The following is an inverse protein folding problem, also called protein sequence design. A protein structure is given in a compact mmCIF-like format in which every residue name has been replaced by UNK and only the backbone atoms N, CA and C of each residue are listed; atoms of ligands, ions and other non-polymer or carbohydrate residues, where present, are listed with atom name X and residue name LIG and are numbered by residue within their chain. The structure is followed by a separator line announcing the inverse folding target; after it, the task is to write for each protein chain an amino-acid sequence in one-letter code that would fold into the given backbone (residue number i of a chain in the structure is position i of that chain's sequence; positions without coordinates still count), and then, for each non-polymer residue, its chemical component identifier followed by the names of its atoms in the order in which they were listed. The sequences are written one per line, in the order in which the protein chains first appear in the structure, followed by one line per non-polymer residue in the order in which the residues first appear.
data_IF_223868915606
#
_entry.id   IF_223868915606
#
_cell.length_a   1.000
_cell.length_b   1.000
_cell.length_c   1.000
_cell.angle_alpha   90.00
_cell.angle_beta   90.00
_cell.angle_gamma   90.00
#
_symmetry.space_group_name_H-M   'P 1'
#
loop_
_entity.id
_entity.type
_entity.pdbx_description
1 polymer ?
#
# COMPACT_ATOMS: atom_id res chain seq x y z
N UNK A 1 -57.66 21.54 69.50
CA UNK A 1 -58.36 22.48 69.65
C UNK A 1 -57.26 23.16 69.72
N UNK A 2 -56.73 24.11 68.66
CA UNK A 2 -55.53 25.10 68.03
C UNK A 2 -53.98 24.17 67.63
N UNK A 3 -53.71 25.37 66.60
CA UNK A 3 -54.11 26.18 65.42
C UNK A 3 -53.27 26.13 64.54
N UNK A 4 -53.34 26.58 63.22
CA UNK A 4 -52.74 26.30 62.23
C UNK A 4 -51.80 27.05 62.20
N UNK A 5 -50.81 27.08 62.03
CA UNK A 5 -49.51 27.88 61.41
C UNK A 5 -48.54 27.51 60.62
N UNK A 6 -49.19 27.69 58.81
CA UNK A 6 -48.35 27.38 57.83
C UNK A 6 -46.99 28.39 57.75
N UNK A 7 -45.60 27.39 58.26
CA UNK A 7 -44.71 28.32 57.73
C UNK A 7 -44.09 27.97 56.08
N UNK A 8 -44.51 29.18 55.81
CA UNK A 8 -43.68 29.26 54.44
C UNK A 8 -41.83 28.97 54.42
N UNK A 9 -41.37 28.40 53.43
CA UNK A 9 -40.41 28.06 53.56
C UNK A 9 -39.50 29.03 52.15
N UNK A 10 -39.43 30.24 52.75
CA UNK A 10 -38.82 31.27 51.59
C UNK A 10 -37.18 30.85 51.32
N UNK A 11 -37.30 30.04 49.67
CA UNK A 11 -35.76 29.73 49.12
C UNK A 11 -35.29 30.65 48.81
N UNK A 12 -34.10 31.73 49.67
CA UNK A 12 -33.52 32.47 49.13
C UNK A 12 -32.74 32.16 47.98
N UNK A 13 -32.91 32.02 46.33
CA UNK A 13 -31.85 31.77 45.49
C UNK A 13 -31.00 33.06 45.79
N UNK A 14 -29.74 32.72 46.13
CA UNK A 14 -28.67 33.79 46.07
C UNK A 14 -28.24 33.06 44.25
N UNK A 15 -28.23 34.48 43.19
CA UNK A 15 -27.71 34.25 42.28
C UNK A 15 -26.72 34.83 42.53
N UNK A 16 -25.33 34.55 42.12
CA UNK A 16 -23.92 34.68 42.12
C UNK A 16 -23.59 34.95 40.59
N UNK A 17 -23.89 35.74 40.33
CA UNK A 17 -23.40 36.42 38.81
C UNK A 17 -21.78 36.41 38.38
N UNK A 18 -21.46 35.11 38.63
CA UNK A 18 -19.96 34.28 38.22
C UNK A 18 -19.98 34.83 36.91
N UNK A 19 -19.87 36.47 36.16
CA UNK A 19 -19.74 36.61 34.46
C UNK A 19 -18.15 37.19 34.83
N UNK A 20 -17.51 35.99 35.12
CA UNK A 20 -16.02 35.71 34.54
C UNK A 20 -16.08 36.26 33.09
N UNK A 21 -16.06 37.60 33.03
CA UNK A 21 -15.43 38.36 31.89
C UNK A 21 -14.05 37.41 31.44
N UNK A 22 -14.01 36.40 30.13
CA UNK A 22 -12.73 36.19 30.02
C UNK A 22 -12.18 37.65 29.26
N UNK A 23 -11.17 38.15 30.19
CA UNK A 23 -10.04 39.04 29.50
C UNK A 23 -9.88 39.18 28.07
N UNK A 24 -10.76 39.62 27.65
CA UNK A 24 -10.47 39.74 26.34
C UNK A 24 -9.13 39.61 26.06
N UNK A 25 -9.02 38.08 25.18
CA UNK A 25 -7.65 37.59 24.69
C UNK A 25 -7.43 38.71 23.78
N UNK A 26 -6.23 39.46 24.12
CA UNK A 26 -5.27 40.36 23.58
C UNK A 26 -4.65 38.94 22.74
N UNK A 27 -5.49 38.81 21.77
CA UNK A 27 -4.85 37.59 20.56
C UNK A 27 -3.63 37.77 20.46
N UNK A 28 -2.92 36.91 20.47
CA UNK A 28 -1.27 36.85 20.11
C UNK A 28 -2.31 36.18 18.91
N UNK A 29 -2.82 36.51 17.86
CA UNK A 29 -2.76 36.30 16.42
C UNK A 29 -1.30 35.67 15.92
N UNK A 30 -0.80 34.78 16.42
CA UNK A 30 0.02 34.01 15.63
C UNK A 30 -1.00 33.68 14.28
N UNK A 31 -0.56 34.50 13.19
CA UNK A 31 -1.10 34.55 12.51
C UNK A 31 -0.46 33.60 11.54
N UNK A 32 -1.43 32.19 11.98
CA UNK A 32 -2.04 30.77 11.42
C UNK A 32 -1.44 31.49 10.15
N UNK A 33 -0.79 30.93 9.37
CA UNK A 33 0.02 30.59 8.34
C UNK A 33 -0.78 30.85 7.19
N UNK A 34 -1.33 31.54 6.30
CA UNK A 34 -2.30 31.94 5.58
C UNK A 34 -2.57 29.62 4.98
N UNK A 35 -3.84 29.67 4.97
CA UNK A 35 -4.05 28.42 3.83
C UNK A 35 -3.38 28.32 2.73
N UNK A 36 -2.38 27.52 2.37
CA UNK A 36 -1.39 27.80 0.69
C UNK A 36 -2.73 27.15 -0.49
N UNK A 37 -4.10 26.57 0.26
CA UNK A 37 -4.13 25.59 -0.85
C UNK A 37 -5.22 26.35 -2.29
N UNK A 38 -5.05 27.39 -1.79
CA UNK A 38 -5.68 28.40 -3.28
C UNK A 38 -4.25 29.23 -3.66
N UNK A 39 -3.02 29.69 -3.36
CA UNK A 39 -1.88 29.94 -4.21
C UNK A 39 -1.40 29.02 -5.08
N UNK A 40 -1.30 29.09 -6.39
CA UNK A 40 -0.99 28.10 -7.62
C UNK A 40 0.73 27.88 -6.94
N UNK A 41 1.29 27.08 -5.91
CA UNK A 41 2.66 27.11 -5.38
C UNK A 41 3.50 26.44 -5.54
N UNK A 42 2.75 25.71 -7.12
CA UNK A 42 3.79 25.11 -7.83
C UNK A 42 4.84 25.68 -8.99
N UNK A 43 5.51 26.50 -8.75
CA UNK A 43 6.18 27.07 -9.58
C UNK A 43 6.88 25.74 -10.12
N UNK A 44 7.40 25.93 -11.57
CA UNK A 44 7.80 24.54 -12.28
C UNK A 44 9.35 24.29 -11.53
N UNK A 45 9.82 24.66 -10.73
CA UNK A 45 10.61 24.14 -9.86
C UNK A 45 10.24 23.38 -8.55
N UNK A 46 9.22 23.45 -8.05
CA UNK A 46 8.65 22.77 -6.69
C UNK A 46 9.40 21.41 -6.18
N UNK A 47 9.20 20.13 -7.46
CA UNK A 47 9.27 18.87 -7.13
C UNK A 47 10.66 19.01 -7.03
N UNK A 48 11.76 20.01 -7.80
CA UNK A 48 13.18 19.71 -7.51
C UNK A 48 13.45 20.25 -6.21
N UNK A 49 12.67 21.05 -5.59
CA UNK A 49 12.56 21.97 -4.41
C UNK A 49 12.48 21.16 -3.19
N UNK A 50 11.41 20.09 -3.72
CA UNK A 50 10.79 19.42 -2.34
C UNK A 50 11.56 17.86 -2.35
N UNK A 51 12.08 17.87 -3.31
CA UNK A 51 13.42 16.39 -3.64
C UNK A 51 14.19 16.88 -2.53
N UNK A 52 14.91 17.84 -2.90
CA UNK A 52 16.07 18.52 -2.24
C UNK A 52 15.80 18.59 -0.90
N UNK A 53 14.71 19.10 -0.46
CA UNK A 53 14.10 19.12 0.71
C UNK A 53 14.33 18.20 1.45
N UNK A 54 13.03 17.08 0.99
CA UNK A 54 13.56 16.12 1.78
C UNK A 54 15.06 15.42 1.69
N UNK A 55 15.74 15.56 0.28
CA UNK A 55 17.29 14.97 0.56
C UNK A 55 17.77 15.67 2.04
N UNK A 56 17.84 16.71 2.10
CA UNK A 56 18.27 17.32 3.53
C UNK A 56 18.00 17.09 4.99
N UNK A 57 16.48 16.16 4.93
CA UNK A 57 15.99 16.08 6.23
C UNK A 57 16.93 14.92 6.85
N UNK A 58 17.42 13.82 5.59
CA UNK A 58 18.03 12.53 5.73
C UNK A 58 19.10 12.65 6.53
N UNK A 59 20.00 13.81 6.61
CA UNK A 59 21.01 14.19 6.97
C UNK A 59 22.57 13.46 6.55
N UNK A 60 22.04 12.02 5.75
CA UNK A 60 23.15 11.15 5.69
C UNK A 60 24.57 11.32 4.96
N UNK A 61 25.34 10.71 5.58
CA UNK A 61 26.95 11.06 4.62
C UNK A 61 26.69 11.44 3.35
N UNK A 62 27.85 12.02 2.35
CA UNK A 62 27.59 12.01 0.77
C UNK A 62 27.34 10.91 -0.09
N UNK A 63 28.32 9.45 0.32
CA UNK A 63 28.36 8.28 -0.89
C UNK A 63 27.21 7.45 0.38
N UNK A 64 26.16 7.76 1.04
CA UNK A 64 25.35 6.86 1.79
C UNK A 64 23.59 7.05 0.85
N UNK A 65 23.30 6.03 0.11
CA UNK A 65 22.11 5.69 -0.33
C UNK A 65 21.40 5.30 0.56
N UNK A 66 20.50 7.13 1.33
CA UNK A 66 19.85 6.57 2.65
C UNK A 66 18.24 5.93 1.94
N UNK A 67 17.90 5.95 0.96
CA UNK A 67 16.71 5.23 0.48
C UNK A 67 16.93 3.78 0.22
N UNK A 68 17.99 3.19 0.43
CA UNK A 68 18.81 1.91 0.06
C UNK A 68 18.63 1.27 1.70
N UNK A 69 19.24 2.01 2.49
CA UNK A 69 18.84 1.95 3.79
C UNK A 69 18.17 1.91 4.63
N UNK A 70 16.47 2.66 4.12
CA UNK A 70 15.14 2.95 4.68
C UNK A 70 14.43 1.14 4.11
N UNK A 71 15.02 1.21 2.78
CA UNK A 71 14.38 0.03 2.18
C UNK A 71 14.91 -1.48 2.85
N UNK A 72 16.07 -1.24 2.92
CA UNK A 72 16.40 -2.32 4.09
C UNK A 72 16.03 -2.18 6.05
N UNK A 73 15.58 -1.56 6.11
CA UNK A 73 15.43 -1.28 7.68
C UNK A 73 13.68 -1.66 7.36
N UNK A 74 12.85 -1.63 6.32
CA UNK A 74 11.79 -1.58 5.98
C UNK A 74 11.69 -3.07 5.34
N UNK A 75 12.31 -3.93 5.20
CA UNK A 75 12.47 -5.23 5.22
C UNK A 75 13.11 -6.13 6.80
N UNK A 76 13.80 -5.63 7.13
CA UNK A 76 13.98 -6.45 8.59
C UNK A 76 12.81 -5.98 9.38
N UNK A 77 12.06 -4.82 10.05
CA UNK A 77 11.06 -4.41 10.05
C UNK A 77 10.03 -5.46 10.01
N UNK A 78 9.37 -5.95 8.84
CA UNK A 78 8.51 -6.94 8.33
C UNK A 78 9.06 -8.39 8.63
N UNK A 79 10.12 -8.47 8.76
CA UNK A 79 10.67 -9.61 9.18
C UNK A 79 10.44 -10.03 10.84
N UNK A 80 10.78 -9.02 11.10
CA UNK A 80 10.79 -8.96 12.99
C UNK A 80 9.26 -9.04 12.96
N UNK A 81 8.06 -8.08 12.48
CA UNK A 81 7.21 -8.01 13.12
C UNK A 81 6.42 -9.74 12.73
N UNK A 82 6.73 -9.96 11.71
CA UNK A 82 6.20 -11.44 11.22
C UNK A 82 6.76 -12.71 11.96
N UNK A 83 8.11 -12.69 12.74
CA UNK A 83 8.07 -13.20 13.81
C UNK A 83 7.47 -12.92 15.34
N UNK A 84 7.18 -11.80 15.57
CA UNK A 84 6.45 -11.33 16.81
C UNK A 84 5.35 -11.79 16.54
N UNK A 85 4.36 -11.76 15.81
CA UNK A 85 3.02 -12.04 15.03
C UNK A 85 2.67 -14.20 14.87
N UNK A 86 3.97 -14.44 14.11
CA UNK A 86 4.13 -16.22 14.30
C UNK A 86 4.01 -16.56 16.11
N UNK A 87 5.38 -16.16 16.76
CA UNK A 87 5.21 -16.69 18.05
C UNK A 87 3.93 -16.18 18.79
N UNK A 88 3.21 -15.24 19.12
CA UNK A 88 1.75 -14.66 19.84
C UNK A 88 0.73 -15.35 19.11
N UNK A 89 1.02 -16.37 17.85
CA UNK A 89 0.00 -16.90 17.57
C UNK A 89 0.35 -18.40 17.42
N UNK A 90 1.06 -18.81 17.83
CA UNK A 90 1.79 -20.29 17.94
C UNK A 90 0.95 -20.78 19.34
N UNK A 91 1.30 -19.42 21.10
CA UNK A 91 1.04 -19.27 22.13
C UNK A 91 -0.86 -18.74 21.85
N UNK A 92 -1.28 -18.98 21.02
CA UNK A 92 -2.67 -18.50 21.17
C UNK A 92 -3.74 -17.45 21.52
N UNK A 93 -2.07 -16.19 21.58
CA UNK A 93 -2.50 -14.89 21.48
C UNK A 93 -3.62 -14.07 20.92
N UNK A 94 -4.48 -13.57 21.43
CA UNK A 94 -5.73 -13.13 20.49
C UNK A 94 -4.96 -11.40 19.52
N UNK A 95 -5.18 -11.43 18.77
CA UNK A 95 -4.94 -10.57 17.23
C UNK A 95 -4.76 -9.13 17.92
N UNK A 96 -5.68 -9.04 18.92
CA UNK A 96 -5.46 -7.50 20.20
C UNK A 96 -3.71 -7.45 20.59
N UNK A 97 -3.41 -8.70 20.51
CA UNK A 97 -1.77 -8.90 21.29
C UNK A 97 -0.93 -8.41 20.04
N UNK A 98 -0.94 -8.69 18.91
CA UNK A 98 0.04 -8.16 17.71
C UNK A 98 0.05 -7.07 17.02
N UNK A 99 -1.03 -6.21 17.75
CA UNK A 99 -1.45 -4.82 17.35
C UNK A 99 -1.03 -4.17 18.74
N UNK A 100 -0.52 -4.35 19.45
CA UNK A 100 -0.23 -3.57 20.68
C UNK A 100 1.41 -3.28 20.55
N UNK A 101 1.53 -2.25 20.99
CA UNK A 101 2.89 -1.66 21.14
C UNK A 101 3.20 -1.75 22.25
N UNK A 102 4.75 -1.81 22.14
CA UNK A 102 5.69 -2.64 23.35
C UNK A 102 7.31 -2.14 23.55
N UNK A 103 7.14 -1.00 23.81
CA UNK A 103 8.95 -0.83 24.01
C UNK A 103 9.00 -0.59 25.68
N UNK A 104 10.38 -1.11 25.93
CA UNK A 104 10.66 -0.82 27.01
C UNK A 104 10.04 0.62 28.25
N UNK A 105 9.32 1.33 27.46
CA UNK A 105 9.46 2.68 28.29
C UNK A 105 7.84 2.67 28.01
N UNK A 106 6.88 2.31 26.44
CA UNK A 106 5.59 2.68 26.72
C UNK A 106 5.10 1.10 26.31
N UNK A 107 3.89 0.97 26.77
CA UNK A 107 2.82 0.00 25.99
C UNK A 107 1.35 0.46 26.24
N UNK A 108 1.08 0.12 24.87
CA UNK A 108 -0.83 0.77 24.49
C UNK A 108 -1.17 0.48 23.34
N UNK A 109 -2.05 0.82 22.61
CA UNK A 109 -2.92 0.36 21.40
C UNK A 109 -2.51 1.55 20.38
N UNK A 110 -2.04 1.76 19.51
CA UNK A 110 -2.60 2.88 18.88
C UNK A 110 -3.77 2.75 18.60
N UNK A 111 -4.15 3.95 18.20
CA UNK A 111 -5.63 4.31 17.72
C UNK A 111 -5.66 5.33 16.72
N UNK A 112 -5.70 5.49 15.62
CA UNK A 112 -5.79 6.01 14.32
C UNK A 112 -6.65 6.99 14.67
N UNK A 113 -6.53 8.57 14.33
CA UNK A 113 -7.19 9.48 14.48
C UNK A 113 -6.79 10.41 12.98
N UNK A 114 -7.31 9.55 12.00
CA UNK A 114 -6.46 10.68 10.93
C UNK A 114 -8.17 10.22 10.02
N UNK A 115 -8.12 11.08 8.54
CA UNK A 115 -9.41 11.59 8.21
C UNK A 115 -10.18 10.18 7.92
N UNK A 116 -11.16 10.08 7.96
CA UNK A 116 -12.10 9.15 8.10
C UNK A 116 -12.98 9.43 6.51
N UNK A 117 -12.23 10.47 5.60
CA UNK A 117 -12.60 10.19 4.60
C UNK A 117 -11.73 11.18 3.23
N UNK A 118 -10.55 11.32 3.72
CA UNK A 118 -9.76 11.59 2.82
C UNK A 118 -8.56 10.28 2.30
N UNK A 119 -9.08 9.94 1.19
CA UNK A 119 -8.29 8.71 0.37
C UNK A 119 -6.91 9.65 0.30
N UNK A 120 -5.59 9.27 0.13
CA UNK A 120 -4.13 9.30 -0.53
C UNK A 120 -4.65 8.81 -2.25
N UNK A 121 -3.54 8.68 -2.26
CA UNK A 121 -3.41 7.69 -3.73
C UNK A 121 -4.02 6.44 -3.52
N UNK A 122 -4.78 5.83 -3.46
CA UNK A 122 -4.82 4.37 -4.13
C UNK A 122 -4.16 4.05 -5.60
N UNK A 123 -3.58 2.33 -5.06
CA UNK A 123 -2.83 2.02 -6.66
C UNK A 123 -3.56 0.80 -7.02
N UNK A 124 -3.71 -0.38 -6.26
CA UNK A 124 -4.50 -1.22 -6.57
C UNK A 124 -5.57 -1.55 -5.93
N UNK A 125 -6.60 -2.11 -6.38
CA UNK A 125 -8.21 -2.65 -5.20
C UNK A 125 -8.08 -4.15 -5.97
N UNK A 126 -8.45 -5.00 -4.46
CA UNK A 126 -9.02 -6.07 -4.82
C UNK A 126 -10.26 -7.11 -4.20
N UNK A 127 -10.87 -7.62 -4.88
CA UNK A 127 -12.45 -8.01 -3.53
C UNK A 127 -12.01 -9.19 -3.73
N UNK A 128 -12.22 -9.53 -2.37
CA UNK A 128 -11.92 -10.78 -2.13
C UNK A 128 -13.33 -11.66 -2.01
N UNK A 129 -14.29 -12.14 -3.03
CA UNK A 129 -15.37 -12.76 -3.07
C UNK A 129 -15.77 -13.97 -2.03
N UNK A 130 -15.17 -14.56 -1.59
CA UNK A 130 -15.28 -15.54 -0.49
C UNK A 130 -15.47 -14.75 0.47
N UNK A 131 -14.36 -14.06 0.71
CA UNK A 131 -14.63 -13.32 2.08
C UNK A 131 -15.54 -12.32 2.26
N UNK A 132 -15.83 -11.79 1.47
CA UNK A 132 -16.90 -10.34 1.19
C UNK A 132 -16.15 -9.24 1.26
N UNK A 133 -14.76 -9.12 1.55
CA UNK A 133 -13.83 -8.18 1.55
C UNK A 133 -13.26 -7.39 0.63
N UNK A 134 -12.88 -6.04 0.94
CA UNK A 134 -12.24 -5.24 -0.02
C UNK A 134 -10.99 -5.06 0.44
N UNK A 135 -9.68 -4.88 -0.50
CA UNK A 135 -8.11 -4.72 0.22
C UNK A 135 -8.23 -3.52 -0.85
N UNK A 136 -7.79 -2.78 -0.58
CA UNK A 136 -7.03 -1.51 -1.42
C UNK A 136 -5.31 -1.11 -0.46
N UNK A 137 -4.68 -0.94 -2.08
CA UNK A 137 -3.23 -0.57 -1.46
C UNK A 137 -3.08 0.89 -1.86
N UNK A 138 -2.54 1.27 -0.84
CA UNK A 138 -2.28 3.21 -0.65
C UNK A 138 -1.13 3.34 -1.53
N UNK A 139 -0.86 4.37 -2.07
CA UNK A 139 0.66 5.00 -2.58
C UNK A 139 1.71 4.67 -1.58
N UNK A 140 0.88 5.10 -0.32
CA UNK A 140 2.31 5.49 1.16
C UNK A 140 2.43 3.77 1.27
N UNK A 141 2.39 2.51 1.08
CA UNK A 141 2.57 1.49 0.90
C UNK A 141 1.74 0.40 1.67
N UNK A 142 0.65 1.08 1.86
CA UNK A 142 0.15 0.17 3.09
C UNK A 142 -1.43 -0.42 2.66
N UNK A 143 -1.78 -1.85 3.14
CA UNK A 143 -2.82 -3.05 2.57
C UNK A 143 -3.50 -2.14 3.58
N UNK A 144 -4.95 -1.50 3.19
CA UNK A 144 -5.92 -1.42 3.88
C UNK A 144 -7.05 -2.64 3.26
N UNK A 145 -8.13 -2.74 4.25
CA UNK A 145 -8.82 -4.18 4.25
C UNK A 145 -10.22 -3.85 4.73
N UNK A 146 -11.16 -4.27 4.14
CA UNK A 146 -12.53 -3.64 4.77
C UNK A 146 -13.59 -4.67 4.72
N UNK A 147 -14.78 -4.81 5.51
CA UNK A 147 -15.60 -5.79 5.04
C UNK A 147 -16.25 -5.08 4.27
N UNK A 148 -17.15 -5.23 3.23
CA UNK A 148 -17.87 -5.05 1.79
C UNK A 148 -18.88 -4.38 2.52
N UNK A 149 -19.57 -4.49 3.18
CA UNK A 149 -21.01 -3.83 4.03
C UNK A 149 -20.81 -3.18 4.95
N UNK A 150 -19.66 -3.37 5.50
CA UNK A 150 -19.62 -2.48 6.74
C UNK A 150 -18.73 -1.28 6.73
N UNK A 151 -18.31 -1.42 5.46
CA UNK A 151 -16.91 -0.18 5.11
C UNK A 151 -16.21 -0.31 6.16
N UNK A 152 -15.89 -1.15 7.06
CA UNK A 152 -14.86 -0.96 8.53
C UNK A 152 -13.35 -0.91 8.18
N UNK A 153 -13.03 0.19 7.47
CA UNK A 153 -11.68 0.08 6.98
C UNK A 153 -10.16 0.27 8.30
N UNK A 154 -9.87 -0.93 7.96
CA UNK A 154 -8.19 -1.03 8.55
C UNK A 154 -6.83 -1.22 8.03
N UNK A 155 -5.90 -0.88 8.44
CA UNK A 155 -4.55 -1.42 8.01
C UNK A 155 -4.07 -2.47 9.18
N UNK A 156 -4.45 -4.34 8.56
CA UNK A 156 -4.19 -4.81 9.53
C UNK A 156 -2.48 -5.13 9.87
N UNK A 157 -1.83 -4.66 9.00
CA UNK A 157 0.02 -4.84 8.95
C UNK A 157 0.52 -3.13 8.61
N UNK A 158 0.17 -2.53 9.83
CA UNK A 158 0.46 -0.79 9.62
C UNK A 158 2.21 -0.56 9.78
N UNK A 159 2.80 -1.69 10.18
CA UNK A 159 4.12 -1.48 10.28
C UNK A 159 4.79 -2.46 9.11
N UNK A 160 3.75 -3.06 8.02
CA UNK A 160 4.16 -3.46 6.58
C UNK A 160 4.55 -1.94 5.76
N UNK A 161 5.31 -1.48 5.30
CA UNK A 161 5.04 -0.70 3.96
C UNK A 161 5.88 -1.03 2.91
N UNK A 162 5.58 -1.08 1.60
CA UNK A 162 6.04 -1.19 0.21
C UNK A 162 5.70 -0.35 -0.08
N UNK A 163 6.34 0.60 -0.46
CA UNK A 163 6.78 1.70 -1.05
C UNK A 163 6.83 1.61 -2.81
N UNK A 164 6.25 2.03 -3.52
CA UNK A 164 6.22 2.22 -5.08
C UNK A 164 7.46 3.16 -5.67
N UNK A 165 7.99 2.40 -6.42
CA UNK A 165 8.55 3.92 -7.18
C UNK A 165 7.88 4.29 -8.32
N UNK A 166 6.99 5.73 -7.85
CA UNK A 166 6.11 6.54 -8.88
C UNK A 166 4.75 5.68 -9.11
N UNK A 167 3.65 5.49 -9.78
CA UNK A 167 2.50 5.70 -10.12
C UNK A 167 2.02 4.43 -10.31
N UNK A 168 2.48 3.14 -9.83
CA UNK A 168 1.83 1.67 -9.62
C UNK A 168 2.21 0.86 -8.53
N UNK A 169 0.81 -0.32 -8.46
CA UNK A 169 1.13 -0.38 -6.87
C UNK A 169 0.27 -2.19 -7.55
N UNK A 170 0.94 -2.98 -6.77
CA UNK A 170 0.67 -4.09 -7.62
C UNK A 170 -0.35 -5.14 -6.02
N UNK A 171 -1.35 -5.65 -6.45
CA UNK A 171 -1.88 -6.55 -4.93
C UNK A 171 -2.26 -7.48 -6.15
N UNK A 172 -2.11 -8.93 -4.84
CA UNK A 172 -3.14 -10.07 -5.84
C UNK A 172 -3.94 -10.59 -4.76
N UNK A 173 -4.65 -11.32 -4.75
CA UNK A 173 -5.37 -11.86 -3.99
C UNK A 173 -5.53 -13.74 -4.89
N UNK A 174 -4.82 -14.83 -3.51
CA UNK A 174 -5.55 -15.92 -4.19
C UNK A 174 -6.40 -16.65 -3.55
N UNK A 175 -7.37 -17.41 -4.19
CA UNK A 175 -8.41 -18.22 -3.65
C UNK A 175 -8.35 -19.17 -2.78
N UNK A 176 -8.95 -20.38 -2.08
CA UNK A 176 -8.70 -20.79 -1.54
C UNK A 176 -7.95 -21.02 -0.15
N UNK A 177 -7.25 -21.47 0.89
CA UNK A 177 -6.17 -20.55 1.94
C UNK A 177 -5.95 -19.57 1.42
N UNK A 178 -5.89 -18.58 2.31
CA UNK A 178 -5.85 -16.96 2.54
C UNK A 178 -4.39 -16.68 2.02
N UNK A 179 -4.46 -15.86 1.36
CA UNK A 179 -2.85 -15.65 0.31
C UNK A 179 -3.34 -14.09 -0.30
N UNK A 180 -2.53 -13.20 0.01
CA UNK A 180 -1.96 -12.14 -0.22
C UNK A 180 -0.89 -11.63 -0.57
N UNK A 181 -0.81 -11.44 -2.28
CA UNK A 181 0.36 -11.00 -2.77
C UNK A 181 0.45 -9.67 -2.92
N UNK A 182 2.07 -8.93 -2.55
CA UNK A 182 2.33 -7.74 -3.20
C UNK A 182 3.75 -7.76 -3.63
N UNK A 183 3.72 -6.94 -4.83
CA UNK A 183 5.23 -6.80 -5.75
C UNK A 183 5.24 -5.74 -5.15
N UNK A 184 6.76 -5.08 -4.43
CA UNK A 184 7.15 -3.85 -3.76
C UNK A 184 8.86 -3.77 -4.48
N UNK A 185 8.86 -2.17 -4.65
CA UNK A 185 9.95 -1.36 -5.17
C UNK A 185 10.81 -1.32 -4.11
N UNK A 186 10.20 -0.62 -2.76
CA UNK A 186 11.09 -0.48 -1.62
C UNK A 186 10.36 -1.01 -0.34
N UNK A 187 10.39 -2.27 0.48
CA UNK A 187 11.64 -3.47 0.21
C UNK A 187 11.25 -3.69 -1.14
N UNK A 188 12.14 -3.98 -1.88
CA UNK A 188 12.36 -4.80 -3.01
C UNK A 188 12.01 -6.10 -3.01
N UNK A 189 10.86 -6.85 -3.79
CA UNK A 189 10.64 -8.46 -3.38
C UNK A 189 9.06 -8.28 -4.00
N UNK A 190 8.71 -9.83 -4.06
CA UNK A 190 7.94 -10.00 -3.95
C UNK A 190 7.51 -10.36 -1.90
N UNK A 191 6.14 -10.12 -1.57
CA UNK A 191 5.84 -10.44 -0.04
C UNK A 191 4.43 -10.83 -0.16
N UNK A 192 4.31 -12.24 0.11
CA UNK A 192 3.37 -12.71 0.92
C UNK A 192 2.20 -13.12 2.37
N UNK A 193 1.58 -12.70 2.60
CA UNK A 193 0.01 -12.93 3.87
C UNK A 193 -0.57 -14.11 3.35
N UNK A 194 -0.35 -14.50 4.85
CA UNK A 194 -1.58 -15.73 4.75
C UNK A 194 -2.48 -15.46 5.70
N UNK A 195 -2.21 -14.30 6.33
CA UNK A 195 -3.21 -14.32 7.55
C UNK A 195 -4.04 -12.72 7.21
N UNK A 196 -4.31 -12.27 6.25
CA UNK A 196 -5.18 -10.81 6.47
C UNK A 196 -4.48 -9.80 5.97
N UNK A 197 -2.90 -10.50 5.81
CA UNK A 197 -2.00 -9.29 5.77
C UNK A 197 -1.45 -8.70 7.24
N UNK A 198 -1.82 -8.87 8.26
CA UNK A 198 -1.11 -9.00 9.97
C UNK A 198 0.18 -9.49 9.82
N UNK A 199 0.53 -10.48 8.89
CA UNK A 199 2.07 -10.62 8.54
C UNK A 199 2.76 -10.70 7.43
N UNK A 200 4.15 -10.73 6.98
CA UNK A 200 4.23 -11.13 5.12
C UNK A 200 5.56 -11.55 5.14
N UNK A 201 5.55 -12.44 4.72
CA UNK A 201 7.11 -13.23 4.17
C UNK A 201 7.13 -12.68 2.84
N UNK A 202 9.20 -12.45 2.97
CA UNK A 202 9.44 -12.12 1.35
C UNK A 202 9.60 -13.74 0.46
N UNK A 203 9.04 -13.76 -0.66
CA UNK A 203 9.69 -14.75 -1.73
C UNK A 203 11.10 -14.64 -1.83
N UNK A 204 11.46 -15.83 -2.38
CA UNK A 204 12.94 -16.13 -2.49
C UNK A 204 13.22 -15.86 -4.21
N UNK A 205 14.17 -15.73 -5.07
CA UNK A 205 14.47 -15.83 -6.33
C UNK A 205 14.45 -14.61 -7.24
N UNK A 206 13.57 -13.82 -6.45
CA UNK A 206 13.59 -12.34 -7.24
C UNK A 206 15.38 -11.89 -7.37
N UNK A 207 16.22 -11.33 -8.30
CA UNK A 207 17.54 -10.81 -8.49
C UNK A 207 17.29 -9.27 -7.86
N UNK A 208 18.12 -9.19 -6.67
CA UNK A 208 18.32 -7.78 -6.17
C UNK A 208 19.38 -6.61 -6.99
N UNK A 209 20.05 -7.11 -7.31
CA UNK A 209 21.18 -6.16 -8.43
C UNK A 209 20.43 -5.68 -9.46
N UNK A 210 20.77 -4.36 -9.52
CA UNK A 210 20.06 -3.72 -10.69
C UNK A 210 18.77 -3.77 -11.85
N UNK A 211 17.33 -3.46 -10.42
CA UNK A 211 16.65 -3.34 -11.49
C UNK A 211 16.16 -1.85 -10.89
N UNK A 212 15.06 -1.27 -11.66
CA UNK A 212 14.74 0.37 -11.43
C UNK A 212 13.61 0.42 -10.47
N UNK A 213 12.16 -0.56 -11.20
CA UNK A 213 10.59 -0.38 -10.55
C UNK A 213 10.47 -1.75 -12.04
N UNK A 214 8.78 -2.64 -10.14
CA UNK A 214 7.87 -3.05 -11.28
C UNK A 214 7.17 -2.34 -12.22
N UNK A 215 6.71 -3.48 -12.78
CA UNK A 215 5.61 -2.33 -13.92
C UNK A 215 4.68 -3.51 -14.38
N UNK A 216 4.66 -4.88 -13.73
CA UNK A 216 3.28 -5.29 -14.04
C UNK A 216 3.32 -6.74 -13.05
N UNK A 217 2.41 -7.08 -12.42
CA UNK A 217 2.14 -8.70 -11.26
C UNK A 217 0.77 -8.95 -11.78
N UNK A 218 0.84 -10.41 -12.24
CA UNK A 218 -0.46 -10.99 -12.11
C UNK A 218 -0.82 -12.37 -11.82
N UNK A 219 -1.42 -12.99 -11.16
CA UNK A 219 -1.70 -14.24 -10.59
C UNK A 219 -2.74 -14.79 -12.12
N UNK A 220 -2.03 -15.99 -12.44
CA UNK A 220 -3.11 -16.83 -13.81
C UNK A 220 -4.24 -17.16 -13.37
N UNK A 221 -4.26 -17.31 -12.40
CA UNK A 221 -5.72 -18.03 -11.86
C UNK A 221 -5.96 -17.90 -10.46
N UNK A 222 -7.23 -17.29 -9.65
CA UNK A 222 -7.27 -16.76 -8.47
C UNK A 222 -6.90 -18.43 -7.42
N UNK A 223 -7.06 -19.45 -8.03
CA UNK A 223 -6.96 -21.17 -7.14
C UNK A 223 -5.92 -21.80 -7.56
N UNK A 224 -5.39 -21.27 -8.55
CA UNK A 224 -4.19 -21.83 -9.05
C UNK A 224 -2.48 -21.34 -8.53
N UNK A 225 -1.49 -21.92 -8.84
CA UNK A 225 -0.12 -21.84 -8.33
C UNK A 225 0.57 -21.05 -8.89
N UNK A 226 0.29 -20.38 -10.17
CA UNK A 226 1.48 -19.62 -10.93
C UNK A 226 0.98 -18.08 -10.87
N UNK A 227 1.75 -17.63 -10.45
CA UNK A 227 1.74 -15.99 -10.45
C UNK A 227 2.96 -15.51 -11.28
N UNK A 228 2.89 -14.52 -12.18
CA UNK A 228 3.73 -14.02 -12.82
C UNK A 228 4.14 -12.29 -12.53
N UNK A 229 5.30 -11.90 -12.46
CA UNK A 229 5.73 -10.36 -12.30
C UNK A 229 7.09 -9.83 -13.84
N UNK A 230 6.70 -8.56 -13.77
CA UNK A 230 7.33 -8.01 -14.80
C UNK A 230 8.04 -6.76 -13.69
N UNK A 231 9.37 -7.12 -14.04
CA UNK A 231 10.20 -5.76 -13.30
C UNK A 231 11.36 -4.86 -14.45
N UNK A 232 11.60 -3.98 -14.71
CA UNK A 232 12.67 -3.25 -15.41
C UNK A 232 13.90 -3.58 -14.66
N UNK A 233 14.59 -4.26 -15.54
CA UNK A 233 16.24 -5.06 -14.95
C UNK A 233 17.20 -4.83 -15.92
N UNK A 234 18.22 -4.18 -15.62
CA UNK A 234 19.43 -3.86 -16.48
C UNK A 234 19.95 -4.93 -16.94
N UNK A 235 19.77 -5.32 -18.15
CA UNK A 235 20.66 -5.94 -19.37
C UNK A 235 21.66 -5.29 -20.30
N UNK A 236 22.01 -4.72 -20.30
CA UNK A 236 23.13 -3.87 -21.09
C UNK A 236 22.30 -2.73 -21.59
N UNK A 237 21.12 -2.73 -21.20
CA UNK A 237 19.82 -1.91 -21.56
C UNK A 237 18.76 -2.09 -20.20
N UNK A 238 17.90 -1.32 -19.82
CA UNK A 238 16.57 -1.41 -19.31
C UNK A 238 15.96 -2.36 -19.73
N UNK A 239 15.29 -3.56 -19.32
CA UNK A 239 13.78 -4.34 -20.85
C UNK A 239 13.21 -4.83 -19.36
N UNK A 240 11.98 -5.01 -19.40
CA UNK A 240 11.35 -5.88 -18.24
C UNK A 240 11.92 -7.10 -18.63
N UNK A 241 12.07 -7.37 -17.37
CA UNK A 241 12.86 -9.07 -17.34
C UNK A 241 11.07 -10.13 -16.64
N UNK A 242 10.39 -11.20 -17.15
CA UNK A 242 9.89 -11.49 -17.17
C UNK A 242 10.18 -12.64 -15.94
N UNK A 243 9.70 -12.75 -14.84
CA UNK A 243 9.81 -14.00 -13.02
C UNK A 243 8.44 -14.58 -12.76
N UNK A 244 8.39 -15.63 -13.16
CA UNK A 244 7.24 -16.79 -12.86
C UNK A 244 7.43 -18.16 -11.19
N UNK A 245 6.17 -17.78 -10.49
CA UNK A 245 6.26 -18.74 -9.55
C UNK A 245 5.30 -19.61 -9.45
N UNK A 246 5.52 -20.57 -9.13
CA UNK A 246 5.13 -22.32 -9.83
C UNK A 246 4.15 -22.61 -8.05
N UNK A 247 4.59 -21.83 -6.78
CA UNK A 247 4.43 -22.34 -5.68
C UNK A 247 3.79 -20.60 -4.53
N UNK A 248 2.69 -20.25 -5.51
CA UNK A 248 1.83 -19.27 -4.76
C UNK A 248 2.58 -18.05 -4.69
N UNK A 249 3.54 -17.65 -4.71
CA UNK A 249 4.69 -16.42 -5.25
C UNK A 249 5.59 -17.12 -4.03
N UNK A 250 5.90 -17.78 -3.54
CA UNK A 250 6.69 -18.52 -2.39
C UNK A 250 7.98 -18.33 -2.76
N UNK A 251 8.34 -18.52 -3.87
CA UNK A 251 10.03 -18.12 -4.37
C UNK A 251 9.10 -17.94 -5.91
N UNK A 252 10.20 -17.24 -6.89
CA UNK A 252 10.07 -16.46 -8.27
C UNK A 252 11.16 -17.51 -8.75
N UNK A 253 10.78 -17.77 -10.36
CA UNK A 253 12.33 -17.42 -11.01
C UNK A 253 12.05 -17.28 -12.11
N UNK A 254 13.94 -16.28 -12.61
CA UNK A 254 13.56 -15.35 -13.72
C UNK A 254 13.40 -16.60 -14.85
N UNK A 255 12.58 -16.03 -15.77
CA UNK A 255 12.56 -16.47 -17.50
C UNK A 255 12.99 -15.99 -18.23
N UNK A 256 13.08 -14.72 -18.99
CA UNK A 256 13.43 -13.95 -20.01
C UNK A 256 13.21 -12.39 -19.79
N UNK A 257 14.31 -11.96 -21.00
CA UNK A 257 14.17 -10.31 -20.62
C UNK A 257 13.08 -10.75 -21.90
N UNK A 258 12.47 -9.18 -21.71
CA UNK A 258 11.32 -8.73 -22.72
C UNK A 258 11.78 -7.79 -23.83
N UNK A 259 11.17 -7.69 -25.47
CA UNK A 259 12.19 -6.99 -26.03
C UNK A 259 12.63 -5.37 -26.43
N UNK A 260 10.72 -4.68 -25.90
CA UNK A 260 10.60 -3.71 -25.87
C UNK A 260 10.38 -3.22 -23.79
N UNK A 261 11.20 -2.10 -23.94
CA UNK A 261 11.00 -1.57 -22.75
C UNK A 261 10.06 -1.52 -22.62
N UNK A 262 8.97 -0.08 -23.12
CA UNK A 262 7.78 0.28 -22.08
C UNK A 262 6.59 -0.08 -22.94
N UNK A 263 6.74 -1.40 -23.84
CA UNK A 263 5.42 -2.08 -24.19
C UNK A 263 5.81 -3.72 -23.87
N UNK A 264 5.66 -3.56 -22.71
CA UNK A 264 5.15 -5.29 -21.70
C UNK A 264 3.88 -4.62 -20.70
N UNK A 265 3.52 -5.72 -21.13
CA UNK A 265 2.03 -6.04 -20.04
C UNK A 265 1.41 -7.44 -19.87
N UNK A 266 1.30 -7.72 -18.28
CA UNK A 266 0.76 -8.99 -18.43
C UNK A 266 -0.85 -8.81 -18.22
N UNK A 267 -1.69 -9.93 -18.31
CA UNK A 267 -3.24 -9.67 -18.16
C UNK A 267 -3.49 -11.58 -18.07
N UNK A 268 -4.33 -11.70 -17.34
CA UNK A 268 -5.14 -12.91 -16.85
C UNK A 268 -6.47 -11.96 -16.75
N UNK A 269 -7.72 -12.98 -17.38
CA UNK A 269 -8.61 -12.69 -17.16
C UNK A 269 -9.15 -13.13 -15.60
N UNK A 270 -9.76 -12.49 -15.25
CA UNK A 270 -10.21 -12.58 -13.37
C UNK A 270 -11.15 -13.62 -13.24
N UNK A 271 -12.42 -13.85 -14.86
CA UNK A 271 -12.80 -14.92 -14.47
C UNK A 271 -13.25 -15.65 -15.84
N UNK A 272 -13.20 -16.49 -15.11
CA UNK A 272 -14.06 -18.01 -16.39
C UNK A 272 -12.47 -18.00 -17.34
N UNK A 273 -11.48 -17.95 -17.28
CA UNK A 273 -10.09 -17.96 -17.64
C UNK A 273 -9.18 -18.48 -17.06
N UNK A 274 -8.15 -19.44 -17.22
CA UNK A 274 -6.84 -19.53 -16.39
C UNK A 274 -6.17 -19.14 -17.49
N UNK A 275 -6.20 -18.58 -18.44
CA UNK A 275 -5.32 -18.37 -20.04
C UNK A 275 -4.61 -16.79 -19.32
N UNK A 276 -2.97 -16.89 -19.30
CA UNK A 276 -2.27 -15.68 -18.96
C UNK A 276 -1.90 -15.26 -20.03
N UNK A 277 -2.02 -13.88 -20.22
CA UNK A 277 -1.29 -13.31 -21.43
C UNK A 277 -0.21 -12.39 -21.45
N UNK A 278 0.43 -12.11 -22.22
CA UNK A 278 1.94 -11.30 -22.41
C UNK A 278 2.16 -10.67 -23.43
N UNK A 279 2.14 -9.66 -23.09
CA UNK A 279 2.19 -8.18 -24.39
C UNK A 279 3.55 -8.15 -24.42
N UNK A 280 4.48 -7.74 -25.37
CA UNK A 280 5.95 -8.00 -25.70
C UNK A 280 6.14 -7.23 -27.09
N UNK A 281 6.13 -5.72 -26.67
CA UNK A 281 6.03 -4.53 -27.98
C UNK A 281 5.04 -4.60 -28.69
N UNK A 282 4.77 -5.37 -29.91
CA UNK A 282 3.82 -5.68 -30.68
C UNK A 282 3.04 -7.14 -30.68
N UNK A 283 3.29 -8.04 -30.05
CA UNK A 283 3.65 -8.89 -29.80
C UNK A 283 2.73 -9.47 -28.92
N UNK A 284 1.22 -10.34 -29.00
CA UNK A 284 0.35 -10.81 -27.79
C UNK A 284 0.58 -11.95 -27.91
N UNK A 285 1.16 -12.36 -26.46
CA UNK A 285 1.13 -14.12 -26.67
C UNK A 285 0.63 -14.92 -25.58
N UNK A 286 0.58 -15.84 -25.20
CA UNK A 286 0.43 -16.94 -24.23
C UNK A 286 1.15 -17.52 -23.28
N UNK A 287 1.32 -17.50 -21.82
CA UNK A 287 1.87 -18.19 -21.09
C UNK A 287 1.78 -19.68 -21.39
N UNK A 288 2.45 -20.78 -21.46
CA UNK A 288 1.90 -22.10 -21.49
C UNK A 288 1.80 -22.47 -20.21
N UNK A 289 0.97 -23.08 -19.15
CA UNK A 289 1.18 -23.53 -18.26
C UNK A 289 1.74 -24.71 -17.66
N UNK A 290 2.92 -24.74 -16.39
CA UNK A 290 3.88 -25.55 -15.94
C UNK A 290 5.28 -25.25 -16.78
N UNK A 291 5.25 -25.61 -18.30
CA UNK A 291 6.68 -24.74 -19.30
C UNK A 291 6.99 -23.42 -18.95
N UNK A 292 6.17 -22.60 -19.04
CA UNK A 292 6.08 -20.86 -19.10
C UNK A 292 6.49 -20.61 -20.54
N UNK A 293 5.84 -21.97 -21.74
CA UNK A 293 6.60 -21.11 -23.09
C UNK A 293 6.08 -20.20 -23.31
N UNK A 294 6.20 -19.41 -24.38
CA UNK A 294 5.54 -18.20 -25.09
C UNK A 294 4.95 -18.55 -26.21
N UNK A 295 4.04 -18.36 -26.31
CA UNK A 295 3.25 -18.85 -27.55
C UNK A 295 2.50 -17.82 -28.51
N UNK A 296 2.89 -17.65 -29.54
CA UNK A 296 2.13 -16.25 -30.32
C UNK A 296 0.84 -16.23 -30.70
N UNK A 297 0.21 -15.27 -30.08
CA UNK A 297 -1.14 -15.46 -30.73
C UNK A 297 -1.60 -14.28 -31.48
N UNK A 298 -1.01 -12.97 -31.90
CA UNK A 298 -1.20 -11.98 -32.47
C UNK A 298 -0.44 -11.35 -32.63
N UNK A 299 -0.34 -9.98 -33.18
CA UNK A 299 0.30 -9.04 -33.73
C UNK A 299 -0.25 -7.78 -33.53
N UNK A 300 -0.05 -7.43 -32.41
CA UNK A 300 -0.58 -5.60 -33.01
C UNK A 300 -0.22 -4.84 -33.83
N UNK A 301 -1.43 -4.62 -34.92
CA UNK A 301 -0.87 -3.73 -36.29
C UNK A 301 -1.31 -2.03 -35.62
N UNK A 302 -0.12 -1.08 -35.46
CA UNK A 302 -0.68 -0.11 -34.97
C UNK A 302 -1.65 0.85 -35.86
N UNK A 303 -2.37 1.17 -35.42
CA UNK A 303 -3.61 2.27 -36.03
C UNK A 303 -2.35 3.54 -36.28
N UNK A 304 -3.02 3.86 -37.32
CA UNK A 304 -1.93 5.54 -37.90
C UNK A 304 -2.87 6.68 -36.76
N UNK A 305 -2.09 7.50 -35.99
CA UNK A 305 -2.36 8.21 -34.97
C UNK A 305 -3.52 8.85 -35.91
N UNK A 306 -4.68 9.22 -35.02
CA UNK A 306 -5.87 9.51 -35.46
C UNK A 306 -5.17 11.24 -35.71
N UNK A 307 -5.05 11.75 -36.52
CA UNK A 307 -5.00 12.68 -37.47
C UNK A 307 -6.49 13.65 -36.78
N UNK A 308 -5.88 14.66 -36.11
CA UNK A 308 -7.34 15.93 -36.03
C UNK A 308 -7.25 16.29 -37.19
N UNK A 309 -9.05 15.87 -37.78
CA UNK A 309 -9.70 16.70 -39.25
C UNK A 309 -9.35 18.13 -38.99
N UNK A 310 -8.22 18.70 -39.98
CA UNK A 310 -8.05 20.13 -40.26
C UNK A 310 -9.30 20.70 -40.68
N UNK A 311 -10.25 21.14 -39.56
CA UNK A 311 -11.15 22.22 -40.20
C UNK A 311 -10.61 23.56 -40.59
#
# INVERSE_FOLDING_TARGET
MKRIALGLLLVASLLVPTSQRVPDGDRIARRLPVPMEHSPGERSDYRQRRDAWIAQLHRAAPDTDWRMRDAAFRAEAIAEKRRTVELLRAAEAPEAAYRQVRTPAISGQWVERGSGNIAGRTLATEFDVPGNRLNVFSHGGNLWRADRTALNWSSPGDGASFTPNGSFGFLERLTGAERLLVLSDAPSGVYRSDNGGSSWTAATGFATSNFWYATDFAARDPTGTEVYALRLEFSGSYRPRLYASTDRGASFTALAFLTARDQAALFSPRYNSTTMYLLDGLQLKTITPGTHALVNVSTITPRRRWQPATA
#
